data_IF_902131233475
#
_entry.id   IF_902131233475
#
_cell.length_a   1.000
_cell.length_b   1.000
_cell.length_c   1.000
_cell.angle_alpha   90.00
_cell.angle_beta   90.00
_cell.angle_gamma   90.00
#
_symmetry.space_group_name_H-M   'P 1'
#
loop_
_entity.id
_entity.type
_entity.pdbx_description
1 polymer ?
#
# COMPACT_ATOMS: atom_id res chain seq x y z
N UNK A 1 3.48 -1.22 13.55
CA UNK A 1 2.36 -2.57 14.04
C UNK A 1 1.59 -1.81 14.92
N UNK A 2 1.77 -0.89 15.73
CA UNK A 2 0.39 -0.68 17.03
C UNK A 2 -0.52 0.19 16.35
N UNK A 3 -0.26 1.22 14.90
CA UNK A 3 -1.49 2.09 14.61
C UNK A 3 -2.30 0.62 14.01
N UNK A 4 -2.29 -0.28 13.17
CA UNK A 4 -3.10 -1.27 12.42
C UNK A 4 -3.93 -2.11 13.74
N UNK A 5 -2.93 -2.21 14.30
CA UNK A 5 -3.91 -2.92 16.01
C UNK A 5 -5.18 -2.45 16.73
N UNK A 6 -4.35 -1.13 16.88
CA UNK A 6 -5.33 0.28 17.44
C UNK A 6 -6.45 0.04 16.38
N UNK A 7 -6.76 0.43 15.15
CA UNK A 7 -7.46 0.31 14.34
C UNK A 7 -8.34 -0.87 14.20
N UNK A 8 -7.89 -2.07 14.18
CA UNK A 8 -9.19 -3.03 14.12
C UNK A 8 -9.52 -3.11 15.69
N UNK A 9 -8.63 -2.56 16.58
CA UNK A 9 -9.40 -2.98 18.21
C UNK A 9 -10.67 -1.99 17.96
N UNK A 10 -10.48 -0.73 17.36
CA UNK A 10 -11.68 0.60 17.50
C UNK A 10 -12.64 0.39 17.10
N UNK A 11 -11.94 -0.20 15.17
CA UNK A 11 -13.56 -0.25 14.18
C UNK A 11 -13.86 -1.40 14.14
N UNK A 12 -13.75 -2.36 14.89
CA UNK A 12 -14.47 -4.01 14.69
C UNK A 12 -14.78 -4.56 13.19
N UNK A 13 -13.65 -4.25 12.24
CA UNK A 13 -13.88 -4.74 10.91
C UNK A 13 -14.23 -6.06 10.63
N UNK A 14 -15.35 -6.52 10.17
CA UNK A 14 -15.02 -7.71 9.16
C UNK A 14 -14.44 -8.10 8.31
N UNK A 15 -13.76 -7.38 7.43
CA UNK A 15 -12.76 -7.87 6.84
C UNK A 15 -11.75 -6.81 6.46
N UNK A 16 -10.94 -7.14 6.70
CA UNK A 16 -9.40 -6.24 5.91
C UNK A 16 -8.82 -6.35 4.90
N UNK A 17 -7.94 -5.33 4.21
CA UNK A 17 -7.26 -5.60 3.18
C UNK A 17 -5.68 -4.68 3.30
N UNK A 18 -5.17 -4.66 2.85
CA UNK A 18 -3.72 -3.51 2.68
C UNK A 18 -3.39 -3.56 1.43
N UNK A 19 -3.25 -2.60 1.04
CA UNK A 19 -2.54 -2.23 -0.71
C UNK A 19 -1.51 -1.48 -0.32
N UNK A 20 -0.64 -1.81 -0.81
CA UNK A 20 0.79 -1.14 -1.59
C UNK A 20 0.88 -0.79 -2.53
N UNK A 21 0.83 0.82 -2.36
CA UNK A 21 1.59 1.56 -3.99
C UNK A 21 2.60 1.16 -4.50
N UNK A 22 2.95 1.28 -5.59
CA UNK A 22 3.61 0.39 -7.22
C UNK A 22 4.04 1.91 -7.73
N UNK A 23 5.54 1.63 -8.05
CA UNK A 23 6.18 2.49 -8.46
C UNK A 23 5.87 2.90 -10.14
N UNK A 24 4.56 2.08 -10.66
CA UNK A 24 3.87 1.86 -11.92
C UNK A 24 3.62 3.35 -12.58
N UNK A 25 3.72 4.07 -13.61
CA UNK A 25 3.19 4.90 -14.34
C UNK A 25 1.81 4.90 -13.97
N UNK A 26 1.08 5.95 -13.76
CA UNK A 26 -0.75 5.70 -13.60
C UNK A 26 -0.91 6.75 -15.00
N UNK A 27 -2.00 6.54 -15.66
CA UNK A 27 -2.78 7.13 -16.59
C UNK A 27 -2.80 8.85 -16.18
N UNK A 28 -3.13 8.89 -15.13
CA UNK A 28 -2.69 10.65 -14.69
C UNK A 28 -1.59 11.21 -14.88
N UNK A 29 -0.12 10.67 -14.76
CA UNK A 29 1.26 11.13 -15.02
C UNK A 29 1.32 11.31 -16.33
N UNK A 30 0.64 10.00 -17.54
CA UNK A 30 0.47 10.80 -18.90
C UNK A 30 -0.35 12.13 -18.96
N UNK A 31 -1.71 11.91 -18.48
CA UNK A 31 -2.45 13.43 -18.49
C UNK A 31 -1.92 14.88 -18.08
N UNK A 32 -1.31 14.50 -16.82
CA UNK A 32 -0.85 15.67 -16.52
C UNK A 32 0.83 15.45 -15.93
N UNK A 33 2.10 15.61 -17.06
CA UNK A 33 3.12 15.63 -16.44
C UNK A 33 3.67 16.26 -15.23
N UNK A 34 3.01 17.29 -14.88
CA UNK A 34 3.38 18.03 -13.59
C UNK A 34 2.74 17.36 -12.29
N UNK A 35 2.03 16.53 -12.79
CA UNK A 35 1.16 15.38 -11.41
C UNK A 35 2.77 14.94 -10.68
N UNK A 36 2.86 15.32 -9.46
CA UNK A 36 3.71 14.98 -8.28
C UNK A 36 4.68 15.05 -8.88
N UNK A 37 5.30 15.96 -9.92
CA UNK A 37 6.75 16.27 -10.31
C UNK A 37 7.63 16.62 -8.83
N UNK A 38 6.60 17.24 -8.19
CA UNK A 38 8.11 18.07 -6.82
C UNK A 38 7.90 16.97 -5.41
N UNK A 39 7.30 15.69 -5.99
CA UNK A 39 7.46 14.65 -5.02
C UNK A 39 8.99 14.47 -4.50
N UNK A 40 9.58 14.31 -3.43
CA UNK A 40 10.73 13.37 -3.21
C UNK A 40 10.88 12.58 -3.07
N UNK A 41 11.66 12.04 -3.48
CA UNK A 41 11.87 10.57 -3.57
C UNK A 41 11.95 9.77 -2.35
N UNK A 42 11.03 8.42 -2.45
CA UNK A 42 10.84 7.44 -1.21
C UNK A 42 12.44 7.05 -0.62
N UNK A 43 12.49 7.40 0.34
CA UNK A 43 13.54 6.83 1.54
C UNK A 43 13.70 5.23 1.19
N UNK A 44 15.03 5.02 1.05
CA UNK A 44 15.16 3.49 0.65
C UNK A 44 15.22 2.56 1.65
N UNK A 45 15.05 3.22 2.66
CA UNK A 45 14.95 2.50 3.76
C UNK A 45 13.92 2.12 4.36
N UNK A 46 12.63 3.14 3.91
CA UNK A 46 11.32 3.03 3.95
C UNK A 46 11.07 1.44 3.01
N UNK A 47 11.45 1.58 1.86
CA UNK A 47 11.01 0.23 1.04
C UNK A 47 11.56 -1.04 1.44
N UNK A 48 12.99 -1.02 2.19
CA UNK A 48 12.98 -2.25 2.76
C UNK A 48 12.20 -3.04 4.27
N UNK A 49 11.49 -2.17 4.81
CA UNK A 49 10.72 -2.37 5.45
C UNK A 49 9.08 -2.63 5.15
N UNK A 50 8.85 -3.08 3.79
CA UNK A 50 7.51 -3.46 2.83
C UNK A 50 7.56 -4.96 2.87
N UNK A 51 9.06 -5.52 2.65
CA UNK A 51 8.45 -7.51 2.78
C UNK A 51 8.56 -7.74 4.00
N UNK A 52 9.06 -6.60 4.92
CA UNK A 52 8.98 -7.03 6.56
C UNK A 52 7.35 -7.18 7.25
N UNK A 53 6.63 -6.05 6.71
CA UNK A 53 5.47 -5.60 6.86
C UNK A 53 4.48 -6.82 6.65
N UNK A 54 4.65 -7.36 4.92
CA UNK A 54 4.22 -8.18 4.02
C UNK A 54 4.25 -9.94 4.79
N UNK A 55 5.76 -9.93 5.29
CA UNK A 55 5.66 -11.34 6.20
C UNK A 55 5.03 -11.20 7.95
N UNK A 56 4.42 -9.95 8.18
CA UNK A 56 3.74 -10.02 9.65
C UNK A 56 2.75 -9.84 9.35
N UNK A 57 1.78 -9.19 8.18
CA UNK A 57 0.20 -9.62 7.82
C UNK A 57 0.01 -10.54 7.13
N UNK A 58 0.55 -11.96 7.09
CA UNK A 58 0.13 -12.90 6.13
C UNK A 58 -0.07 -13.84 7.30
N UNK A 59 0.57 -14.46 8.88
CA UNK A 59 0.20 -14.59 9.60
C UNK A 59 -1.29 -14.26 10.42
N UNK A 60 -1.63 -12.97 9.80
CA UNK A 60 -2.54 -12.76 10.65
C UNK A 60 -3.96 -12.69 9.58
N UNK A 61 -4.01 -13.49 8.40
CA UNK A 61 -4.92 -13.85 7.42
C UNK A 61 -5.12 -12.65 6.98
N UNK A 62 -4.48 -11.19 6.80
CA UNK A 62 -4.32 -9.93 6.39
C UNK A 62 -4.08 -10.12 4.41
N UNK A 63 -4.72 -10.10 3.77
CA UNK A 63 -4.83 -10.13 2.22
C UNK A 63 -3.64 -8.74 2.03
N UNK A 64 -2.55 -8.92 1.45
CA UNK A 64 -1.84 -7.99 0.76
C UNK A 64 -1.81 -7.90 -0.66
N UNK A 65 -2.62 -7.12 -1.24
CA UNK A 65 -2.50 -6.77 -2.66
C UNK A 65 -1.17 -5.84 -2.82
N UNK A 66 -0.97 -5.06 -4.28
CA UNK A 66 -0.37 -4.38 -4.61
C UNK A 66 -1.48 -3.68 -5.52
N UNK A 67 -1.77 -1.89 -5.65
CA UNK A 67 -2.15 -1.24 -6.53
C UNK A 67 -2.84 -1.71 -8.14
N UNK A 68 -1.44 -2.32 -8.76
CA UNK A 68 -2.13 -2.76 -9.97
C UNK A 68 -3.07 -4.12 -9.92
N UNK A 69 -2.67 -5.08 -8.50
CA UNK A 69 -3.83 -6.33 -8.62
C UNK A 69 -5.25 -5.48 -8.47
N UNK A 70 -5.68 -4.56 -8.21
CA UNK A 70 -7.21 -3.91 -7.67
C UNK A 70 -7.12 -3.33 -9.73
N UNK A 71 -6.36 -3.05 -10.24
CA UNK A 71 -6.69 -2.75 -11.77
C UNK A 71 -6.96 -3.92 -12.64
N UNK A 72 -6.60 -4.84 -12.62
CA UNK A 72 -7.28 -6.27 -13.19
C UNK A 72 -8.40 -6.77 -12.92
N UNK A 73 -9.13 -6.49 -11.77
CA UNK A 73 -10.16 -6.52 -11.37
C UNK A 73 -11.37 -6.04 -12.20
N UNK A 74 -11.77 -4.95 -12.90
CA UNK A 74 -12.91 -4.53 -14.02
C UNK A 74 -12.49 -4.18 -15.23
#
# INVERSE_FOLDING_TARGET
MTMLLKTIREQNPTHIAVTFDTKAPTFRKDLFPAYKAQRQEVDPALHEQIPIVKEILAPMGIQSMNTMDLKRTT
#
